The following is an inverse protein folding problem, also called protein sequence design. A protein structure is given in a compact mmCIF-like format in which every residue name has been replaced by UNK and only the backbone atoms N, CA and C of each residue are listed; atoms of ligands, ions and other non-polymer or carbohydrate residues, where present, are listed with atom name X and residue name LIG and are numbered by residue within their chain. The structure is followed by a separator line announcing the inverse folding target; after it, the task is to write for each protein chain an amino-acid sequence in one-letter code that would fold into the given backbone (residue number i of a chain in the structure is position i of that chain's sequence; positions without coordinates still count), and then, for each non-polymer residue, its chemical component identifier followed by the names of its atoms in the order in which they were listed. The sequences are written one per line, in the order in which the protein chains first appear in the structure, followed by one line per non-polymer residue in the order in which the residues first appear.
data_IF_554684851040
#
_entry.id   IF_554684851040
#
_cell.length_a   1.000
_cell.length_b   1.000
_cell.length_c   1.000
_cell.angle_alpha   90.00
_cell.angle_beta   90.00
_cell.angle_gamma   90.00
#
_symmetry.space_group_name_H-M   'P 1'
#
loop_
_entity.id
_entity.type
_entity.pdbx_description
1 polymer ?
#
# COMPACT_ATOMS: atom_id res chain seq x y z
N UNK A 1 -6.15 -3.35 -13.13
CA UNK A 1 -6.38 -3.03 -11.81
C UNK A 1 -5.16 -4.05 -11.30
N UNK A 2 -4.86 -3.47 -10.22
CA UNK A 2 -3.93 -4.77 -9.24
C UNK A 2 -4.53 -5.21 -7.72
N UNK A 3 -4.90 -5.93 -7.64
CA UNK A 3 -5.14 -6.82 -6.49
C UNK A 3 -4.04 -7.48 -5.82
N UNK A 4 -4.15 -6.86 -4.43
CA UNK A 4 -2.99 -7.37 -3.29
C UNK A 4 -3.22 -8.06 -1.90
N UNK A 5 -3.18 -8.95 -1.81
CA UNK A 5 -3.50 -9.86 -0.90
C UNK A 5 -2.08 -10.00 0.69
N UNK A 6 -2.60 -9.17 1.39
CA UNK A 6 -2.04 -8.58 2.55
C UNK A 6 -2.30 -9.83 4.14
N UNK A 7 -1.09 -11.15 4.04
CA UNK A 7 -1.61 -11.89 4.95
C UNK A 7 -0.35 -11.70 6.18
N UNK A 8 -1.28 -11.82 7.28
CA UNK A 8 -0.34 -11.70 8.68
C UNK A 8 0.30 -13.01 9.02
N UNK A 9 1.52 -13.60 8.61
CA UNK A 9 2.41 -14.87 8.69
C UNK A 9 2.55 -14.26 10.66
N UNK A 10 2.68 -13.53 10.94
CA UNK A 10 3.02 -13.74 12.42
C UNK A 10 2.19 -14.14 13.65
N UNK A 11 2.95 -14.05 14.62
CA UNK A 11 2.02 -14.59 15.59
C UNK A 11 0.71 -13.54 16.76
N UNK A 12 0.95 -12.17 16.31
CA UNK A 12 0.31 -11.39 16.70
C UNK A 12 -0.48 -10.24 15.43
N UNK A 13 -1.35 -9.87 16.24
CA UNK A 13 -2.44 -9.37 15.17
C UNK A 13 -1.32 -8.11 14.86
N UNK A 14 -1.64 -7.24 13.41
CA UNK A 14 -0.92 -6.16 13.06
C UNK A 14 -1.64 -5.73 12.93
N UNK A 15 -1.69 -4.24 12.54
CA UNK A 15 -2.41 -2.51 12.66
C UNK A 15 -2.02 -1.89 11.11
N UNK A 16 -2.87 -1.63 10.75
CA UNK A 16 -2.48 -0.38 9.84
C UNK A 16 -3.42 0.65 9.69
N UNK A 17 -2.95 1.92 9.36
CA UNK A 17 -3.79 2.94 9.65
C UNK A 17 -3.31 4.27 8.64
N UNK A 18 -2.88 4.12 7.83
CA UNK A 18 -2.43 5.38 6.80
C UNK A 18 -2.39 4.89 5.50
N UNK A 19 -3.67 5.48 5.00
CA UNK A 19 -4.09 5.11 3.75
C UNK A 19 -2.89 5.77 2.22
N UNK A 20 -2.95 4.99 1.47
CA UNK A 20 -1.62 5.64 0.66
C UNK A 20 -2.36 5.28 -0.71
N UNK A 21 -2.03 4.66 -1.86
CA UNK A 21 -2.18 4.25 -3.19
C UNK A 21 -3.72 4.03 -3.12
N UNK A 22 -4.38 4.31 -3.95
CA UNK A 22 -5.92 4.52 -4.25
C UNK A 22 -6.78 4.33 -2.86
N UNK A 23 -6.49 5.24 -2.02
CA UNK A 23 -7.12 5.09 -0.24
C UNK A 23 -7.05 3.42 0.02
N UNK A 24 -5.71 2.84 -0.35
CA UNK A 24 -5.94 1.40 0.65
C UNK A 24 -4.59 1.17 1.31
N UNK A 25 -4.21 0.27 2.25
CA UNK A 25 -3.16 0.50 3.34
C UNK A 25 -1.69 0.25 2.69
N UNK A 26 -1.57 0.06 1.34
CA UNK A 26 -0.33 -0.30 0.48
C UNK A 26 -0.18 0.77 -0.12
N UNK A 27 1.41 0.77 -0.55
CA UNK A 27 1.90 1.89 -1.23
C UNK A 27 2.23 0.78 -2.62
N UNK A 28 1.99 1.56 -3.62
CA UNK A 28 2.80 0.89 -5.09
C UNK A 28 3.78 1.96 -5.18
N UNK A 29 4.36 0.91 -5.47
CA UNK A 29 6.26 1.86 -5.74
C UNK A 29 6.52 1.49 -7.23
N UNK A 30 7.21 2.78 -8.19
CA UNK A 30 7.79 1.96 -9.50
C UNK A 30 9.35 1.94 -9.21
N UNK A 31 9.76 1.70 -10.46
CA UNK A 31 11.59 1.79 -10.04
C UNK A 31 11.71 2.55 -11.17
N UNK A 32 12.38 3.73 -10.79
CA UNK A 32 12.55 5.15 -11.85
C UNK A 32 14.23 4.85 -11.23
N UNK A 33 14.77 5.05 -12.24
CA UNK A 33 16.40 5.85 -12.12
C UNK A 33 16.96 4.61 -11.12
N UNK A 34 16.59 3.64 -10.66
CA UNK A 34 17.31 2.80 -9.68
C UNK A 34 16.57 2.76 -8.17
N UNK A 35 15.80 3.85 -8.32
CA UNK A 35 15.19 4.34 -7.74
C UNK A 35 13.57 3.92 -7.20
N UNK A 36 12.79 3.67 -5.98
CA UNK A 36 11.65 3.45 -5.72
C UNK A 36 11.14 4.63 -5.40
N UNK A 37 9.92 4.44 -6.28
CA UNK A 37 9.19 5.95 -6.31
C UNK A 37 7.54 5.58 -5.83
N UNK A 38 7.02 6.30 -4.83
CA UNK A 38 6.04 6.18 -4.36
C UNK A 38 4.71 6.61 -5.41
N UNK A 39 3.64 5.82 -6.08
CA UNK A 39 2.57 6.11 -6.94
C UNK A 39 1.30 6.12 -6.41
N UNK A 40 1.01 7.44 -6.50
CA UNK A 40 -0.48 7.76 -6.51
C UNK A 40 -0.13 8.52 -4.98
N UNK A 41 -1.57 8.62 -4.16
CA UNK A 41 -1.86 9.06 -2.66
C UNK A 41 -3.61 8.53 -2.74
N UNK A 42 -3.90 8.95 -1.44
CA UNK A 42 -5.03 9.23 -0.95
C UNK A 42 -5.52 10.48 -1.14
N UNK A 43 -6.35 11.06 -1.67
CA UNK A 43 -7.20 12.57 -1.03
C UNK A 43 -8.12 12.52 -0.60
N UNK A 44 -8.40 11.27 -0.03
CA UNK A 44 -10.25 11.30 0.91
C UNK A 44 -9.08 10.89 2.04
N UNK A 45 -8.32 11.59 2.80
CA UNK A 45 -8.00 11.14 3.73
C UNK A 45 -9.13 10.87 4.95
N UNK A 46 -9.88 11.58 5.02
CA UNK A 46 -11.20 11.74 6.09
C UNK A 46 -11.48 10.14 6.97
N UNK A 47 -10.67 10.11 8.26
CA UNK A 47 -11.04 9.15 9.13
C UNK A 47 -10.98 7.31 8.14
N UNK A 48 -10.29 7.31 7.89
CA UNK A 48 -9.75 5.80 7.42
C UNK A 48 -9.77 4.79 8.59
N UNK A 49 -10.16 4.00 8.99
CA UNK A 49 -10.48 3.41 10.14
C UNK A 49 -8.82 2.46 10.18
N UNK A 50 -8.43 2.17 11.32
CA UNK A 50 -7.31 1.04 11.90
C UNK A 50 -7.71 0.22 11.25
N UNK A 51 -6.61 -0.52 10.22
CA UNK A 51 -7.47 -2.38 9.51
C UNK A 51 -6.36 -2.77 10.71
N UNK A 52 -7.18 -4.00 11.01
CA UNK A 52 -6.21 -5.05 11.68
C UNK A 52 -6.22 -6.07 11.19
N UNK A 53 -5.72 -7.39 10.97
CA UNK A 53 -4.84 -8.41 10.32
C UNK A 53 -4.41 -9.06 11.63
N UNK A 54 -5.91 -10.39 12.16
CA UNK A 54 -5.72 -11.18 12.88
C UNK A 54 -4.48 -12.44 12.50
N UNK A 55 -3.49 -13.15 12.97
CA UNK A 55 -3.15 -13.98 12.75
C UNK A 55 -3.17 -15.15 12.40
N UNK A 56 -2.17 -15.64 10.93
CA UNK A 56 -2.47 -16.49 9.79
C UNK A 56 -3.99 -15.69 9.11
N UNK A 57 -4.65 -14.73 9.49
CA UNK A 57 -5.62 -14.24 8.41
C UNK A 57 -5.23 -13.46 7.72
N UNK A 58 -5.84 -12.99 6.25
CA UNK A 58 -6.06 -12.21 4.95
C UNK A 58 -6.90 -11.23 5.04
N UNK A 59 -6.50 -9.99 4.66
CA UNK A 59 -7.31 -8.85 3.67
C UNK A 59 -6.59 -8.69 1.99
N UNK A 60 -7.85 -8.03 1.35
CA UNK A 60 -7.47 -7.78 0.23
C UNK A 60 -7.65 -6.20 0.19
N UNK A 61 -6.80 -5.98 -0.60
CA UNK A 61 -6.81 -4.77 -1.12
C UNK A 61 -6.53 -4.04 -2.92
N UNK A 62 -7.47 -3.63 -3.43
CA UNK A 62 -7.69 -3.20 -4.68
C UNK A 62 -6.98 -1.75 -5.39
N UNK A 63 -5.97 -1.70 -5.66
CA UNK A 63 -5.33 -1.11 -6.35
C UNK A 63 -6.21 -0.28 -8.27
N UNK A 64 -6.45 0.74 -7.95
CA UNK A 64 -7.37 1.65 -9.28
C UNK A 64 -6.31 2.20 -9.77
N UNK A 65 -5.77 2.20 -11.11
CA UNK A 65 -4.40 2.72 -11.88
C UNK A 65 -4.60 4.44 -11.32
N UNK A 66 -3.52 4.84 -11.29
CA UNK A 66 -3.05 6.18 -10.38
C UNK A 66 -2.15 6.42 -11.31
N UNK A 67 -1.92 8.15 -11.87
CA UNK A 67 -0.78 8.71 -12.67
C UNK A 67 0.72 8.39 -11.20
N UNK A 68 1.41 7.91 -12.13
CA UNK A 68 2.85 7.86 -11.38
C UNK A 68 3.46 9.29 -11.09
N UNK A 69 3.27 9.78 -11.17
CA UNK A 69 3.57 11.59 -11.23
C UNK A 69 2.57 12.60 -11.75
N UNK A 70 2.59 13.34 -10.87
CA UNK A 70 1.59 14.37 -11.30
C UNK A 70 0.46 14.71 -10.28
N UNK A 71 -0.34 15.62 -10.26
CA UNK A 71 -1.17 16.47 -9.67
C UNK A 71 -2.73 15.73 -9.60
N UNK A 72 -2.88 14.92 -10.38
CA UNK A 72 -3.86 14.08 -10.62
C UNK A 72 -4.16 12.88 -10.46
N UNK A 73 -5.35 12.41 -9.82
CA UNK A 73 -5.11 11.10 -8.48
C UNK A 73 -5.66 10.02 -8.75
N UNK A 74 -5.82 9.64 -10.44
CA UNK A 74 -6.55 8.74 -11.44
C UNK A 74 -6.10 8.77 -12.37
N UNK A 75 -5.83 7.35 -13.23
CA UNK A 75 -5.81 7.10 -14.96
C UNK A 75 -6.57 6.00 -15.34
N UNK A 76 -6.42 6.05 -16.56
CA UNK A 76 -7.34 4.70 -17.37
C UNK A 76 -6.72 3.51 -17.02
N UNK A 77 -5.54 3.64 -16.84
CA UNK A 77 -4.32 2.35 -16.89
C UNK A 77 -2.89 3.00 -16.43
N UNK A 78 -2.57 1.51 -15.81
CA UNK A 78 -1.11 1.77 -15.07
C UNK A 78 0.07 1.90 -15.97
N UNK A 79 1.01 3.28 -16.16
CA UNK A 79 2.20 3.00 -16.91
C UNK A 79 2.84 1.69 -17.26
N UNK A 80 2.96 1.28 -18.10
CA UNK A 80 4.22 0.02 -18.34
C UNK A 80 5.65 0.66 -17.26
N UNK A 81 5.98 -0.25 -16.80
CA UNK A 81 6.86 -0.18 -16.08
C UNK A 81 7.80 -1.42 -14.83
N UNK A 82 8.48 -1.15 -14.12
CA UNK A 82 8.57 -2.67 -13.14
C UNK A 82 8.46 -1.70 -11.68
N UNK A 83 7.39 -2.92 -10.77
CA UNK A 83 6.61 -1.81 -9.89
C UNK A 83 7.32 -3.20 -8.08
N UNK A 84 6.49 -2.59 -7.18
CA UNK A 84 6.38 -3.28 -6.48
C UNK A 84 5.16 -2.63 -5.41
N UNK A 85 5.25 -3.59 -4.31
CA UNK A 85 4.03 -3.29 -3.12
C UNK A 85 5.10 -3.04 -2.00
N UNK A 86 5.01 -1.66 -1.04
CA UNK A 86 5.37 -1.54 0.14
C UNK A 86 4.04 -1.46 1.27
N UNK A 87 4.05 -1.63 2.30
CA UNK A 87 3.31 -2.22 3.64
C UNK A 87 3.93 -1.63 4.98
N UNK A 88 3.40 -0.71 5.33
CA UNK A 88 3.82 -0.28 6.77
C UNK A 88 2.41 -0.46 7.79
N UNK A 89 3.04 -1.04 8.91
CA UNK A 89 2.49 -1.97 9.78
C UNK A 89 3.36 -1.40 11.45
N UNK A 90 1.95 -1.80 12.64
CA UNK A 90 2.40 -1.77 13.63
C UNK A 90 2.15 -3.37 14.26
N UNK A 91 2.50 -3.69 15.46
CA UNK A 91 2.13 -5.07 15.85
C UNK A 91 1.88 -4.83 17.54
N UNK A 92 1.20 -3.45 17.81
CA UNK A 92 0.93 -3.27 18.61
C UNK A 92 0.07 -2.14 18.45
N UNK A 93 -1.17 -1.74 18.86
CA UNK A 93 -2.47 -0.83 18.25
C UNK A 93 -1.46 0.60 19.14
N UNK A 94 -0.93 1.66 17.66
CA UNK A 94 -0.59 2.78 18.17
C UNK A 94 -1.36 3.69 17.42
N UNK A 95 -2.29 4.57 17.76
CA UNK A 95 -2.93 5.37 17.03
C UNK A 95 -1.92 6.67 16.49
N UNK A 96 -0.71 6.96 17.44
CA UNK A 96 -0.01 8.09 17.41
C UNK A 96 0.98 7.70 16.42
N UNK A 97 1.46 6.76 16.13
CA UNK A 97 2.15 6.34 14.96
C UNK A 97 1.65 6.07 13.47
N UNK A 98 1.54 6.90 12.48
CA UNK A 98 0.93 7.55 10.93
C UNK A 98 1.74 6.08 10.06
N UNK A 99 1.49 5.51 9.90
CA UNK A 99 1.60 4.22 8.85
C UNK A 99 2.78 3.33 8.80
N UNK A 100 2.68 3.12 10.12
CA UNK A 100 3.39 2.04 10.62
C UNK A 100 5.00 1.93 10.86
N UNK A 101 5.57 1.26 12.01
CA UNK A 101 6.72 1.48 12.27
C UNK A 101 7.64 0.71 11.89
N UNK A 102 6.88 -0.93 11.08
CA UNK A 102 7.50 -1.60 10.62
C UNK A 102 7.37 -1.64 9.46
N UNK A 103 8.04 -2.31 7.95
CA UNK A 103 7.68 -2.46 6.63
C UNK A 103 7.76 -3.71 6.25
N UNK A 104 6.73 -4.10 5.36
CA UNK A 104 6.86 -5.39 4.51
C UNK A 104 7.15 -5.44 2.70
N UNK A 105 8.17 -5.87 1.58
CA UNK A 105 7.85 -5.55 0.52
C UNK A 105 7.62 -6.70 -0.06
N UNK A 106 6.75 -6.36 -1.20
CA UNK A 106 6.16 -7.40 -1.64
C UNK A 106 7.80 -8.12 -2.81
N UNK A 107 7.67 -8.97 -3.99
CA UNK A 107 8.54 -9.12 -4.91
C UNK A 107 8.21 -8.19 -5.84
N UNK A 108 9.30 -7.84 -6.81
CA UNK A 108 9.20 -7.06 -8.17
C UNK A 108 7.99 -7.58 -9.35
N UNK A 109 7.40 -6.90 -9.73
CA UNK A 109 6.84 -7.11 -10.91
C UNK A 109 6.48 -6.40 -12.17
N UNK A 110 6.06 -6.34 -13.55
CA UNK A 110 6.51 -5.61 -14.18
C UNK A 110 4.98 -5.53 -15.19
N UNK A 111 4.34 -3.93 -15.68
CA UNK A 111 3.45 -3.80 -16.50
C UNK A 111 4.01 -3.62 -17.57
N UNK A 112 3.10 -4.02 -18.40
CA UNK A 112 3.07 -3.81 -20.22
C UNK A 112 2.27 -2.96 -20.70
#
# INVERSE_FOLDING_TARGET
MITVTITNGLSHTIYMNAPKTSCTMVQLEMLVNGVWNPIGRCVNVAAMPTLQVAPGNSTLQHLQPQIAFGLLHSAAHWQPGTYRVSLGYNTILDPDTIGGSQHATSNTFTIN
#
